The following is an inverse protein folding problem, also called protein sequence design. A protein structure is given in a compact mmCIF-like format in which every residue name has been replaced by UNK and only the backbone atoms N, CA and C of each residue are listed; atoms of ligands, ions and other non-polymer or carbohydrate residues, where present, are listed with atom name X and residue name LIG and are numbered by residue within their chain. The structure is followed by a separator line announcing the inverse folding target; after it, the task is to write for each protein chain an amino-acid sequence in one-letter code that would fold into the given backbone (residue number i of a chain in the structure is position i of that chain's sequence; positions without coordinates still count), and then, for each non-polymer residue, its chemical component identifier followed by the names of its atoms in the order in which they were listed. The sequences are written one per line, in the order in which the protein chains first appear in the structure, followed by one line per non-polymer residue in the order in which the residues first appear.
data_IF_274772777715
#
_entry.id   IF_274772777715
#
_cell.length_a   1.000
_cell.length_b   1.000
_cell.length_c   1.000
_cell.angle_alpha   90.00
_cell.angle_beta   90.00
_cell.angle_gamma   90.00
#
_symmetry.space_group_name_H-M   'P 1'
#
loop_
_entity.id
_entity.type
_entity.pdbx_description
1 polymer ?
#
# COMPACT_ATOMS: atom_id res chain seq x y z
N UNK A 1 -24.10 3.81 -10.00
CA UNK A 1 -24.31 3.05 -8.70
C UNK A 1 -22.70 3.94 -8.50
N UNK A 2 -22.58 4.67 -7.48
CA UNK A 2 -21.58 5.42 -6.97
C UNK A 2 -19.97 4.98 -6.22
N UNK A 3 -19.72 4.39 -6.72
CA UNK A 3 -18.67 2.92 -6.09
C UNK A 3 -17.60 3.35 -5.04
N UNK A 4 -18.42 3.11 -4.11
CA UNK A 4 -17.56 4.43 -3.19
C UNK A 4 -16.59 3.81 -2.46
N UNK A 5 -15.34 2.53 -3.04
CA UNK A 5 -14.28 2.39 -2.48
C UNK A 5 -13.00 3.60 -3.15
N UNK A 6 -12.75 4.06 -1.91
CA UNK A 6 -11.31 4.91 -2.22
C UNK A 6 -9.94 3.91 -2.50
N UNK A 7 -9.66 2.97 -2.99
CA UNK A 7 -8.49 1.89 -3.60
C UNK A 7 -9.50 0.59 -4.46
N UNK A 8 -8.43 0.59 -5.15
CA UNK A 8 -8.99 -0.58 -6.20
C UNK A 8 -7.97 -1.36 -5.99
N UNK A 9 -6.57 -1.47 -5.42
CA UNK A 9 -5.72 -2.34 -4.62
C UNK A 9 -5.52 -2.28 -2.93
N UNK A 10 -5.53 -3.11 -2.17
CA UNK A 10 -4.93 -2.78 -1.05
C UNK A 10 -4.19 -3.93 -0.55
N UNK A 11 -2.88 -3.91 -0.34
CA UNK A 11 -2.06 -4.44 -0.13
C UNK A 11 -1.60 -5.21 1.38
N UNK A 12 -2.04 -6.03 2.30
CA UNK A 12 -2.65 -6.71 3.34
C UNK A 12 -0.85 -7.54 3.58
N UNK A 13 -0.48 -6.64 4.79
CA UNK A 13 0.63 -7.49 5.29
C UNK A 13 1.86 -6.79 4.09
N UNK A 14 1.64 -5.83 3.70
CA UNK A 14 2.82 -5.06 2.94
C UNK A 14 4.24 -4.78 3.81
N UNK A 15 4.40 -4.61 5.56
CA UNK A 15 5.66 -4.85 5.76
C UNK A 15 6.31 -6.43 5.83
N UNK A 16 5.72 -7.49 5.69
CA UNK A 16 6.15 -9.10 5.60
C UNK A 16 7.11 -8.63 4.57
N UNK A 17 7.88 -10.25 4.35
CA UNK A 17 8.67 -10.69 3.32
C UNK A 17 8.43 -10.15 1.64
N UNK A 18 7.09 -11.04 1.47
CA UNK A 18 6.46 -11.41 0.36
C UNK A 18 5.65 -10.25 0.04
N UNK A 19 4.68 -9.33 1.19
CA UNK A 19 4.70 -8.04 1.23
C UNK A 19 5.33 -7.07 0.20
N UNK A 20 6.24 -6.93 1.00
CA UNK A 20 7.76 -6.43 0.75
C UNK A 20 7.56 -6.35 -1.16
N UNK A 21 7.92 -7.67 -1.95
CA UNK A 21 7.97 -7.67 -3.22
C UNK A 21 7.07 -7.39 -3.97
N UNK A 22 6.17 -7.95 -3.44
CA UNK A 22 4.65 -7.20 -4.51
C UNK A 22 4.08 -5.61 -4.42
N UNK A 23 5.07 -4.85 -2.89
CA UNK A 23 4.54 -3.56 -2.57
C UNK A 23 5.64 -2.81 -4.01
N UNK A 24 6.70 -3.54 -3.93
CA UNK A 24 7.63 -3.08 -4.89
C UNK A 24 7.34 -3.24 -6.58
N UNK A 25 6.80 -4.30 -6.30
CA UNK A 25 6.25 -4.45 -7.94
C UNK A 25 4.99 -3.73 -8.64
N UNK A 26 3.92 -3.70 -7.72
CA UNK A 26 2.99 -2.97 -7.98
C UNK A 26 4.04 -1.15 -7.99
N UNK A 27 4.77 -0.75 -7.07
CA UNK A 27 5.55 0.21 -7.19
C UNK A 27 6.11 0.79 -8.72
N UNK A 28 6.60 -0.21 -9.15
CA UNK A 28 7.11 -0.58 -10.81
C UNK A 28 6.14 -0.10 -11.46
N UNK A 29 4.74 -0.52 -11.09
CA UNK A 29 3.68 -0.74 -11.89
C UNK A 29 2.78 0.38 -12.12
N UNK A 30 3.29 1.01 -11.24
CA UNK A 30 2.20 1.98 -10.71
C UNK A 30 2.81 3.64 -12.10
N UNK A 31 1.85 3.71 -12.79
CA UNK A 31 1.00 4.55 -13.97
C UNK A 31 0.34 5.61 -13.55
N UNK A 32 -0.25 5.62 -12.28
CA UNK A 32 -1.47 6.21 -11.82
C UNK A 32 -3.03 5.86 -12.44
N UNK A 33 -3.15 4.47 -13.01
CA UNK A 33 -4.24 3.85 -13.58
C UNK A 33 -4.86 3.03 -12.44
N UNK A 34 -4.64 3.29 -11.19
CA UNK A 34 -4.92 2.42 -9.93
C UNK A 34 -4.61 3.21 -8.78
N UNK A 35 -5.78 3.38 -7.84
CA UNK A 35 -5.53 3.78 -6.34
C UNK A 35 -5.36 2.44 -5.63
N UNK A 36 -4.49 2.59 -5.17
CA UNK A 36 -3.89 1.44 -3.64
C UNK A 36 -3.21 1.99 -2.78
N UNK A 37 -3.10 1.10 -1.54
CA UNK A 37 -3.10 1.37 -0.01
C UNK A 37 -2.47 0.57 0.30
N UNK A 38 -1.38 0.45 0.87
CA UNK A 38 -0.01 -0.74 2.09
C UNK A 38 -0.72 -0.51 3.08
N UNK A 39 -1.06 -1.78 3.38
CA UNK A 39 -2.26 -2.38 4.55
C UNK A 39 -1.10 -2.84 5.61
N UNK A 40 -1.09 -2.85 6.93
CA UNK A 40 -0.26 -3.74 8.05
C UNK A 40 -0.66 -3.01 9.29
N UNK A 41 -0.06 -3.96 10.29
CA UNK A 41 -0.11 -3.29 11.98
C UNK A 41 0.60 -2.46 12.12
N UNK A 42 1.79 -2.20 11.58
CA UNK A 42 3.10 -1.32 11.89
C UNK A 42 2.81 0.26 11.22
N UNK A 43 2.24 1.11 11.26
CA UNK A 43 2.04 2.68 10.44
C UNK A 43 3.61 3.08 10.21
N UNK A 44 4.70 3.03 11.12
CA UNK A 44 5.74 3.54 10.79
C UNK A 44 6.38 3.09 10.02
N UNK A 45 6.17 1.48 9.76
CA UNK A 45 7.07 0.65 9.03
C UNK A 45 6.27 0.50 7.33
N UNK A 46 5.02 0.65 7.32
CA UNK A 46 4.40 1.66 6.24
C UNK A 46 5.22 2.55 5.36
N UNK A 47 5.00 4.12 6.19
CA UNK A 47 5.58 4.94 6.02
C UNK A 47 6.57 4.95 5.16
N UNK A 48 7.93 3.91 6.34
CA UNK A 48 9.39 3.81 5.40
C UNK A 48 9.19 2.95 4.37
N UNK A 49 8.68 1.75 4.01
CA UNK A 49 8.64 1.35 2.34
C UNK A 49 7.67 2.36 1.55
N UNK A 50 6.64 3.55 1.65
CA UNK A 50 6.36 4.06 1.24
C UNK A 50 7.53 5.10 0.64
N UNK A 51 8.54 5.51 1.41
CA UNK A 51 9.36 6.31 1.39
C UNK A 51 10.69 5.26 0.82
N UNK A 52 11.01 4.01 0.61
CA UNK A 52 12.31 3.49 0.33
C UNK A 52 11.99 3.14 -1.25
N UNK A 53 10.44 2.75 -1.73
CA UNK A 53 9.83 3.24 -2.61
C UNK A 53 9.90 3.99 -3.83
N UNK A 54 10.01 5.38 -2.95
CA UNK A 54 9.74 6.78 -3.71
C UNK A 54 8.38 7.11 -4.46
N UNK A 55 7.54 6.39 -3.55
CA UNK A 55 6.08 6.66 -3.83
C UNK A 55 5.67 7.84 -2.92
N UNK A 56 4.66 8.52 -3.68
CA UNK A 56 4.21 9.76 -2.95
C UNK A 56 2.54 9.89 -1.52
N UNK A 57 2.83 10.64 -1.50
CA UNK A 57 1.48 10.97 -0.65
C UNK A 57 0.31 10.46 -1.00
N UNK A 58 0.34 9.93 -2.57
CA UNK A 58 -1.16 9.61 -3.47
C UNK A 58 -1.12 7.81 -2.89
N UNK A 59 -0.43 7.26 -2.25
CA UNK A 59 -0.22 5.91 -1.75
C UNK A 59 -0.89 5.91 -0.26
N UNK A 60 -2.05 5.55 -0.22
CA UNK A 60 -2.85 5.42 1.09
C UNK A 60 -1.88 4.52 2.12
N UNK A 61 -2.17 5.06 3.12
CA UNK A 61 -1.66 3.51 4.20
C UNK A 61 -3.01 3.44 5.00
N UNK A 62 -3.14 2.03 5.42
CA UNK A 62 -3.80 1.81 6.08
C UNK A 62 -3.21 0.99 7.60
N UNK A 63 -3.88 1.41 8.70
CA UNK A 63 -3.48 0.40 9.89
C UNK A 63 -4.48 -0.67 9.81
N UNK A 64 -3.94 -2.00 10.05
CA UNK A 64 -4.76 -3.11 9.77
C UNK A 64 -4.72 -3.91 11.17
N UNK A 65 -4.96 -4.15 12.42
CA UNK A 65 -4.94 -5.29 13.30
C UNK A 65 -6.42 -6.11 13.24
N UNK A 66 -5.45 -7.99 13.00
CA UNK A 66 -6.49 -8.65 13.40
C UNK A 66 -6.95 -9.13 14.66
N UNK A 67 -6.71 -8.50 15.64
CA UNK A 67 -7.03 -8.67 17.03
C UNK A 67 -8.24 -9.37 17.59
#
# INVERSE_FOLDING_TARGET
MTDTRAYDIVLYGATGFTGRLVAEYLARKHDGSFRWALAGRAEDKLRQIRAELGLGNEIGLIRADSG
#
